data_IF_331044199724
#
_entry.id   IF_331044199724
#
_cell.length_a   1.000
_cell.length_b   1.000
_cell.length_c   1.000
_cell.angle_alpha   90.00
_cell.angle_beta   90.00
_cell.angle_gamma   90.00
#
_symmetry.space_group_name_H-M   'P 1'
#
loop_
_entity.id
_entity.type
_entity.pdbx_description
1 polymer ?
#
# COMPACT_ATOMS: atom_id res chain seq x y z
N UNK A 1 23.01 18.87 -5.36
CA UNK A 1 21.72 18.31 -5.63
C UNK A 1 20.56 18.83 -4.63
N UNK A 2 19.62 19.12 -5.23
CA UNK A 2 18.73 19.56 -3.97
C UNK A 2 17.75 18.31 -3.70
N UNK A 3 17.26 18.71 -2.52
CA UNK A 3 16.51 17.20 -1.95
C UNK A 3 15.20 17.12 -2.77
N UNK A 4 14.59 17.94 -3.40
CA UNK A 4 13.72 17.52 -4.36
C UNK A 4 13.78 17.17 -5.83
N UNK A 5 15.21 17.20 -6.13
CA UNK A 5 16.01 16.28 -6.99
C UNK A 5 15.61 15.03 -6.70
N UNK A 6 16.47 14.87 -5.74
CA UNK A 6 16.51 13.35 -4.50
C UNK A 6 15.24 12.60 -4.37
N UNK A 7 14.02 13.64 -3.82
CA UNK A 7 12.57 12.90 -4.23
C UNK A 7 12.21 12.62 -5.40
N UNK A 8 12.44 13.15 -6.56
CA UNK A 8 11.74 12.84 -7.60
C UNK A 8 12.41 11.63 -8.34
N UNK A 9 14.41 11.53 -8.07
CA UNK A 9 14.54 10.44 -8.64
C UNK A 9 14.20 9.00 -7.75
N UNK A 10 13.71 9.51 -6.53
CA UNK A 10 13.33 8.16 -5.65
C UNK A 10 12.22 7.98 -6.02
N UNK A 11 11.37 8.63 -6.57
CA UNK A 11 9.98 8.57 -7.04
C UNK A 11 9.94 8.05 -8.77
N UNK A 12 11.23 8.58 -9.23
CA UNK A 12 11.54 7.80 -10.64
C UNK A 12 11.49 6.24 -10.62
N UNK A 13 12.59 5.85 -9.82
CA UNK A 13 13.24 4.70 -9.57
C UNK A 13 11.90 4.10 -8.83
N UNK A 14 10.78 4.03 -8.41
CA UNK A 14 10.18 3.54 -7.77
C UNK A 14 8.75 3.33 -8.54
N UNK A 15 8.63 4.25 -9.86
CA UNK A 15 7.72 4.03 -10.20
C UNK A 15 6.99 2.57 -11.00
N UNK A 16 7.97 0.94 -11.26
CA UNK A 16 7.73 0.08 -12.01
C UNK A 16 6.62 -0.40 -10.64
N UNK A 17 7.13 -0.34 -9.23
CA UNK A 17 6.66 -0.93 -8.11
C UNK A 17 5.42 -0.14 -8.02
N UNK A 18 5.27 1.36 -7.82
CA UNK A 18 4.03 2.15 -8.14
C UNK A 18 2.92 1.40 -8.80
N UNK A 19 3.67 1.61 -10.48
CA UNK A 19 2.73 0.47 -11.37
C UNK A 19 1.97 -0.41 -10.71
N UNK A 20 2.76 -1.43 -10.72
CA UNK A 20 2.52 -2.89 -10.08
C UNK A 20 1.58 -2.61 -8.92
N UNK A 21 1.58 -1.76 -7.82
CA UNK A 21 0.64 -1.22 -7.18
C UNK A 21 -0.60 -0.81 -7.57
N UNK A 22 -0.44 -0.48 -8.74
CA UNK A 22 -1.80 0.42 -9.37
C UNK A 22 -2.58 -0.60 -10.28
N UNK A 23 -1.82 -1.55 -11.03
CA UNK A 23 -2.30 -2.63 -11.24
C UNK A 23 -3.38 -3.94 -10.53
N UNK A 24 -2.28 -3.72 -9.14
CA UNK A 24 -3.21 -4.37 -8.41
C UNK A 24 -4.22 -4.21 -7.82
N UNK A 25 -3.95 -2.64 -7.29
CA UNK A 25 -5.72 -1.84 -7.11
C UNK A 25 -6.68 -2.26 -8.17
N UNK A 26 -6.01 -2.05 -9.60
CA UNK A 26 -7.09 -1.94 -10.54
C UNK A 26 -8.09 -3.53 -10.30
N UNK A 27 -6.85 -4.74 -10.19
CA UNK A 27 -7.90 -6.13 -9.82
C UNK A 27 -9.01 -5.80 -8.60
N UNK A 28 -8.80 -5.09 -7.81
CA UNK A 28 -10.01 -4.91 -6.67
C UNK A 28 -10.94 -4.41 -7.52
N UNK A 29 -10.72 -2.97 -8.37
CA UNK A 29 -11.55 -2.09 -8.76
C UNK A 29 -12.52 -3.40 -9.60
N UNK A 30 -12.00 -3.94 -10.39
CA UNK A 30 -12.50 -4.77 -11.61
C UNK A 30 -13.47 -5.87 -11.04
N UNK A 31 -12.87 -6.69 -9.84
CA UNK A 31 -13.59 -7.69 -9.18
C UNK A 31 -14.76 -6.56 -8.31
N UNK A 32 -14.76 -5.67 -7.92
CA UNK A 32 -15.94 -4.84 -7.27
C UNK A 32 -16.97 -4.37 -8.39
N UNK A 33 -16.65 -4.13 -9.65
CA UNK A 33 -17.38 -3.54 -10.26
C UNK A 33 -18.19 -4.72 -10.95
N UNK A 34 -17.32 -5.97 -11.37
CA UNK A 34 -18.10 -7.04 -11.34
C UNK A 34 -19.22 -7.68 -10.40
N UNK A 35 -18.38 -7.66 -9.39
CA UNK A 35 -19.54 -8.07 -7.80
C UNK A 35 -21.22 -7.09 -7.77
N UNK A 36 -20.93 -6.25 -8.45
CA UNK A 36 -21.83 -5.08 -8.74
C UNK A 36 -22.76 -5.15 -9.62
N UNK A 37 -22.23 -5.44 -10.80
CA UNK A 37 -23.17 -5.78 -12.38
C UNK A 37 -23.71 -7.04 -12.09
N UNK A 38 -23.16 -7.99 -10.87
CA UNK A 38 -23.68 -9.38 -11.21
C UNK A 38 -24.96 -9.04 -9.62
N UNK A 39 -24.96 -8.26 -9.06
CA UNK A 39 -25.26 -8.35 -7.35
C UNK A 39 -25.73 -7.43 -6.62
N UNK A 40 -25.89 -5.91 -7.71
CA UNK A 40 -26.68 -5.07 -7.30
C UNK A 40 -28.12 -4.91 -6.67
N UNK A 41 -28.11 -4.73 -5.46
CA UNK A 41 -29.73 -4.71 -4.65
C UNK A 41 -30.08 -3.43 -4.69
N UNK A 42 -31.87 -3.73 -4.58
CA UNK A 42 -32.15 -1.85 -4.52
C UNK A 42 -32.04 -1.02 -3.65
N UNK A 43 -30.87 -1.16 -3.00
CA UNK A 43 -30.61 -0.19 -2.01
C UNK A 43 -29.16 0.19 -2.26
N UNK A 44 -29.05 -0.19 -3.94
CA UNK A 44 -27.36 -0.15 -4.22
C UNK A 44 -26.08 -0.08 -3.83
N UNK A 45 -26.24 -1.20 -2.81
CA UNK A 45 -25.50 -2.03 -2.15
C UNK A 45 -25.27 -3.29 -3.16
N UNK A 46 -23.72 -4.08 -2.72
CA UNK A 46 -23.88 -5.42 -3.63
C UNK A 46 -24.42 -6.32 -2.03
N UNK A 47 -25.58 -7.31 -2.32
CA UNK A 47 -25.78 -8.40 -2.46
C UNK A 47 -24.90 -9.77 -2.25
N UNK A 48 -24.70 -10.36 -1.11
CA UNK A 48 -24.22 -11.85 -1.18
C UNK A 48 -24.87 -12.74 -2.02
N UNK A 49 -26.64 -12.96 -1.31
CA UNK A 49 -27.19 -14.00 -2.04
C UNK A 49 -27.46 -14.20 -3.49
N UNK A 50 -27.11 -13.21 -4.40
CA UNK A 50 -27.33 -13.04 -5.74
C UNK A 50 -25.83 -13.96 -6.13
N UNK A 51 -24.37 -13.43 -5.57
CA UNK A 51 -23.53 -13.97 -5.56
C UNK A 51 -23.59 -15.79 -5.41
N UNK A 52 -24.06 -16.22 -4.48
CA UNK A 52 -23.80 -17.20 -4.32
C UNK A 52 -25.33 -17.92 -5.24
N UNK A 53 -25.64 -17.56 -5.88
CA UNK A 53 -26.72 -18.02 -6.98
C UNK A 53 -26.35 -18.13 -8.27
N UNK A 54 -25.48 -17.16 -8.29
CA UNK A 54 -24.16 -17.42 -9.93
C UNK A 54 -23.30 -17.84 -9.97
N UNK A 55 -22.63 -17.64 -8.92
CA UNK A 55 -21.22 -18.52 -8.90
C UNK A 55 -20.31 -19.40 -7.63
N UNK A 56 -21.95 -19.70 -6.99
CA UNK A 56 -21.91 -20.71 -5.89
C UNK A 56 -20.76 -20.06 -4.88
N UNK A 57 -20.38 -20.72 -3.80
CA UNK A 57 -18.98 -20.61 -2.15
C UNK A 57 -18.02 -20.54 -3.18
N UNK A 58 -17.69 -20.71 -4.37
CA UNK A 58 -16.62 -20.19 -4.79
C UNK A 58 -15.54 -19.06 -5.55
N UNK A 59 -17.48 -18.03 -5.66
CA UNK A 59 -17.08 -16.85 -5.97
C UNK A 59 -17.33 -16.34 -4.95
N UNK A 60 -18.04 -16.63 -3.78
CA UNK A 60 -17.81 -15.79 -2.71
C UNK A 60 -16.83 -15.76 -1.57
N UNK A 61 -16.10 -16.96 -1.71
CA UNK A 61 -15.16 -17.23 -1.14
C UNK A 61 -13.96 -16.24 -1.80
N UNK A 62 -13.59 -16.30 -2.87
CA UNK A 62 -12.95 -14.97 -4.23
C UNK A 62 -13.15 -13.91 -3.21
N UNK A 63 -14.39 -13.66 -3.30
CA UNK A 63 -14.81 -11.94 -2.93
C UNK A 63 -14.32 -11.98 -1.83
N UNK A 64 -14.49 -12.38 -0.45
CA UNK A 64 -14.21 -12.99 0.63
C UNK A 64 -12.51 -12.56 1.29
N UNK A 65 -11.79 -13.32 -0.03
CA UNK A 65 -10.15 -13.13 -0.16
C UNK A 65 -9.99 -11.96 -0.27
N UNK A 66 -10.49 -11.24 -1.51
CA UNK A 66 -10.42 -9.87 -2.19
C UNK A 66 -10.37 -8.72 -1.03
N UNK A 67 -11.85 -9.17 0.08
CA UNK A 67 -12.04 -7.86 0.47
C UNK A 67 -10.92 -8.23 1.61
N UNK A 68 -10.51 -9.18 2.69
CA UNK A 68 -9.47 -9.58 3.37
C UNK A 68 -7.81 -9.11 2.72
N UNK A 69 -7.69 -9.13 1.70
CA UNK A 69 -6.28 -8.84 1.11
C UNK A 69 -6.55 -7.00 1.00
N UNK A 70 -7.66 -6.59 0.00
CA UNK A 70 -7.87 -5.13 -0.05
C UNK A 70 -7.62 -4.37 1.47
N UNK A 71 -8.57 -4.47 2.65
CA UNK A 71 -8.21 -4.36 3.64
C UNK A 71 -7.00 -4.30 4.43
N UNK A 72 -5.65 -4.73 3.53
CA UNK A 72 -4.33 -4.83 4.26
C UNK A 72 -3.69 -4.11 2.78
N UNK A 73 -4.31 -3.72 2.21
CA UNK A 73 -3.73 -3.40 0.97
C UNK A 73 -2.87 -1.86 1.36
N UNK A 74 -2.80 -0.55 2.53
CA UNK A 74 -2.22 -0.12 2.68
C UNK A 74 -1.04 -0.35 3.43
N UNK A 75 -1.04 -1.52 3.91
CA UNK A 75 0.08 -2.40 4.48
C UNK A 75 1.49 -2.82 3.25
N UNK A 76 0.67 -3.55 2.28
CA UNK A 76 1.64 -4.21 0.70
C UNK A 76 1.92 -3.05 0.41
N UNK A 77 0.81 -1.95 0.35
CA UNK A 77 1.96 -0.71 -0.35
C UNK A 77 3.06 0.10 0.17
N UNK A 78 2.72 0.33 1.63
CA UNK A 78 3.75 0.84 2.16
C UNK A 78 5.25 -0.38 2.42
N UNK A 79 4.62 -2.03 2.49
CA UNK A 79 6.19 -2.77 2.39
C UNK A 79 6.66 -2.29 1.10
N UNK A 80 5.87 -2.71 0.07
CA UNK A 80 6.51 -2.67 -1.60
C UNK A 80 7.15 -0.95 -1.58
N UNK A 81 6.72 0.16 -1.49
CA UNK A 81 7.19 1.26 -1.64
C UNK A 81 8.34 1.91 -0.83
N UNK A 82 8.71 1.38 0.57
CA UNK A 82 9.34 1.08 1.73
C UNK A 82 10.75 0.64 1.43
N UNK A 83 10.52 -0.67 0.84
CA UNK A 83 11.33 -2.47 0.70
C UNK A 83 12.40 -1.27 0.28
N UNK A 84 14.10 -1.91 1.03
CA UNK A 84 15.46 -1.57 0.43
C UNK A 84 15.32 -0.30 0.48
N UNK A 85 14.62 0.91 1.68
CA UNK A 85 15.17 2.14 1.39
C UNK A 85 16.03 2.66 1.95
N UNK A 86 16.91 2.41 2.98
CA UNK A 86 17.91 2.92 3.52
C UNK A 86 18.91 1.31 3.05
N UNK A 87 18.59 -0.01 3.11
CA UNK A 87 19.92 -1.28 2.93
C UNK A 87 20.19 -1.21 1.48
N UNK A 88 19.47 -0.75 0.55
CA UNK A 88 19.89 -0.76 -0.75
C UNK A 88 20.99 0.34 -0.86
N UNK A 89 20.50 1.59 -0.37
CA UNK A 89 21.86 2.53 -0.43
C UNK A 89 22.93 2.31 0.19
N UNK A 90 23.15 1.46 1.33
CA UNK A 90 24.11 1.17 1.90
C UNK A 90 25.21 -0.26 1.49
N UNK A 91 24.10 -1.10 0.60
CA UNK A 91 25.14 -2.49 0.22
C UNK A 91 25.37 -1.81 -1.10
N UNK A 92 24.84 -0.88 -1.75
CA UNK A 92 25.33 -0.47 -3.22
C UNK A 92 26.32 0.95 -3.09
N UNK A 93 26.65 0.80 -1.94
CA UNK A 93 27.90 2.09 -1.59
C UNK A 93 27.09 3.29 -1.72
N UNK A 94 26.32 3.70 -2.39
CA UNK A 94 25.30 5.52 -2.41
C UNK A 94 25.36 5.64 -1.03
N UNK A 95 25.29 5.71 0.15
CA UNK A 95 25.32 6.19 1.32
C UNK A 95 26.33 6.81 1.72
N UNK A 96 27.81 6.27 0.56
CA UNK A 96 28.85 7.32 1.01
C UNK A 96 28.86 8.00 0.01
N UNK A 97 28.44 8.40 -0.75
CA UNK A 97 28.18 9.35 -2.02
C UNK A 97 27.58 10.59 -1.20
N UNK A 98 26.16 10.12 -0.50
CA UNK A 98 25.39 10.89 0.09
C UNK A 98 26.25 11.74 1.34
N UNK A 99 26.80 11.07 2.03
CA UNK A 99 28.03 11.67 3.16
C UNK A 99 29.05 12.62 3.00
N UNK A 100 29.41 12.81 1.64
CA UNK A 100 30.78 14.06 1.22
C UNK A 100 29.64 15.69 0.94
N UNK A 101 28.51 15.20 0.74
CA UNK A 101 27.70 16.09 0.32
C UNK A 101 26.60 17.18 1.59
N UNK A 102 26.60 18.65 1.87
CA UNK A 102 26.63 18.82 2.42
C UNK A 102 25.02 19.18 2.97
N UNK A 103 24.10 17.86 2.10
CA UNK A 103 22.79 17.52 3.49
C UNK A 103 23.28 16.37 4.03
N UNK A 104 22.42 16.89 5.72
CA UNK A 104 22.59 15.81 6.95
C UNK A 104 21.89 14.76 5.94
N UNK A 105 22.12 13.28 6.59
CA UNK A 105 22.05 12.05 6.26
C UNK A 105 20.43 11.94 6.35
N UNK A 106 20.03 12.64 7.55
CA UNK A 106 18.55 12.51 8.64
C UNK A 106 17.21 13.07 7.67
N UNK A 107 18.19 14.58 7.19
CA UNK A 107 17.08 14.81 6.24
C UNK A 107 16.62 14.60 4.71
N UNK A 108 17.71 14.25 4.20
CA UNK A 108 17.65 13.03 3.02
C UNK A 108 16.78 12.07 3.44
N UNK A 109 16.78 11.16 4.01
CA UNK A 109 16.17 9.68 4.43
C UNK A 109 14.77 10.70 4.60
N UNK A 110 14.88 11.05 5.48
CA UNK A 110 13.42 11.95 5.97
C UNK A 110 12.83 12.34 4.99
N UNK A 111 12.87 13.04 4.17
CA UNK A 111 12.40 13.49 2.55
C UNK A 111 11.97 12.64 1.78
N UNK A 112 12.77 11.44 1.57
CA UNK A 112 12.65 10.39 0.74
C UNK A 112 11.82 9.36 1.49
N UNK A 113 11.54 9.30 2.73
CA UNK A 113 10.55 8.34 3.41
C UNK A 113 8.87 9.10 3.29
N UNK A 114 8.80 10.32 3.93
CA UNK A 114 7.85 10.90 3.47
C UNK A 114 7.06 10.91 2.02
N UNK A 115 8.35 11.58 1.31
CA UNK A 115 7.88 11.14 -0.38
C UNK A 115 7.22 9.77 -0.78
N UNK A 116 7.83 8.46 -0.31
CA UNK A 116 7.28 7.06 -0.55
C UNK A 116 6.36 6.79 0.58
N UNK A 117 5.94 7.36 1.28
CA UNK A 117 5.05 7.28 2.64
C UNK A 117 4.02 7.55 2.07
N UNK A 118 3.58 9.08 1.36
CA UNK A 118 2.85 10.06 1.00
C UNK A 118 2.48 9.01 -0.45
N UNK A 119 3.15 8.66 -1.04
CA UNK A 119 2.73 7.68 -2.53
C UNK A 119 1.83 6.16 -1.82
N UNK A 120 2.24 5.42 -0.68
CA UNK A 120 1.34 4.72 -0.16
C UNK A 120 0.15 5.22 0.06
N UNK A 121 0.43 5.95 1.10
CA UNK A 121 -1.08 6.79 1.49
C UNK A 121 -2.20 7.29 0.19
N UNK A 122 -1.81 8.10 -0.80
CA UNK A 122 -2.14 8.50 -1.71
C UNK A 122 -2.73 7.45 -2.77
N UNK A 123 -1.96 6.10 -2.95
CA UNK A 123 -2.90 5.31 -3.94
C UNK A 123 -3.49 4.58 -2.65
N UNK A 124 -3.41 4.25 -1.66
CA UNK A 124 -4.96 3.60 -0.69
C UNK A 124 -5.99 4.80 -0.61
N UNK A 125 -5.79 5.87 -0.23
CA UNK A 125 -6.30 6.32 -0.52
C UNK A 125 -7.63 6.64 -1.44
N UNK A 126 -7.34 6.75 -2.47
CA UNK A 126 -7.83 6.80 -3.24
C UNK A 126 -8.71 5.38 -4.07
N UNK A 127 -7.79 3.92 -3.72
CA UNK A 127 -8.29 2.77 -3.65
C UNK A 127 -9.83 2.58 -2.79
N UNK A 128 -9.37 2.49 -1.39
CA UNK A 128 -10.38 2.04 -0.68
C UNK A 128 -11.43 3.35 -0.39
N UNK A 129 -12.06 4.27 -0.74
CA UNK A 129 -13.03 4.84 -1.07
C UNK A 129 -13.63 4.51 -2.38
N UNK A 130 -12.64 4.40 -3.33
CA UNK A 130 -13.41 3.86 -4.72
C UNK A 130 -14.09 2.60 -4.52
N UNK A 131 -13.55 1.52 -3.65
CA UNK A 131 -14.02 0.23 -3.23
C UNK A 131 -15.32 0.15 -2.45
N UNK A 132 -15.09 1.10 -1.38
CA UNK A 132 -16.72 1.44 -0.44
C UNK A 132 -17.80 2.00 -1.51
N UNK A 133 -17.24 3.00 -2.31
CA UNK A 133 -18.60 3.28 -3.32
C UNK A 133 -19.29 2.00 -4.14
N UNK A 134 -18.05 1.28 -4.50
CA UNK A 134 -18.83 0.11 -5.61
C UNK A 134 -19.51 -0.92 -4.67
N UNK A 135 -19.10 -1.32 -3.41
CA UNK A 135 -19.47 -2.13 -2.52
C UNK A 135 -21.00 -2.34 -1.91
N UNK A 136 -20.38 -0.84 -1.30
CA UNK A 136 -21.53 -0.38 -0.51
C UNK A 136 -22.61 0.48 -0.87
N UNK A 137 -22.22 1.18 -1.78
CA UNK A 137 -23.41 2.56 -2.76
C UNK A 137 -22.25 3.97 -2.10
N UNK A 138 -21.85 4.04 -0.88
CA UNK A 138 -21.61 5.26 0.32
C UNK A 138 -20.19 4.54 0.40
N UNK A 139 -19.42 5.99 0.55
CA UNK A 139 -18.20 6.06 1.46
C UNK A 139 -17.73 5.46 3.00
N UNK A 140 -17.02 5.10 3.47
CA UNK A 140 -17.18 4.47 5.13
C UNK A 140 -16.61 5.72 5.88
N UNK A 141 -16.17 6.58 5.14
CA UNK A 141 -16.15 8.23 5.68
C UNK A 141 -14.71 8.08 6.27
N UNK A 142 -14.49 9.08 7.44
CA UNK A 142 -12.69 9.52 7.44
C UNK A 142 -12.06 8.82 7.85
N UNK A 143 -12.60 7.95 8.59
CA UNK A 143 -12.21 6.69 9.69
C UNK A 143 -11.53 6.00 8.52
N UNK A 144 -11.50 5.68 7.88
CA UNK A 144 -10.57 4.75 6.35
C UNK A 144 -9.43 5.73 6.49
N UNK A 145 -9.78 6.59 5.88
CA UNK A 145 -7.84 7.65 5.76
C UNK A 145 -7.07 7.50 7.51
N UNK A 146 -7.71 7.27 8.52
CA UNK A 146 -6.96 7.61 10.22
C UNK A 146 -6.50 6.26 9.90
N UNK A 147 -7.36 5.01 9.09
CA UNK A 147 -7.11 3.47 9.25
C UNK A 147 -5.58 3.52 8.49
N UNK A 148 -5.71 3.94 7.11
CA UNK A 148 -4.39 4.22 5.74
C UNK A 148 -3.39 4.85 6.55
N UNK A 149 -3.50 6.34 7.04
CA UNK A 149 -2.21 6.64 7.91
C UNK A 149 -1.41 6.11 9.27
N UNK A 150 -2.14 5.04 9.72
CA UNK A 150 -2.10 4.57 10.84
C UNK A 150 -1.04 3.22 10.65
N UNK A 151 -1.63 2.51 9.27
CA UNK A 151 -0.70 1.35 8.74
C UNK A 151 0.46 2.44 7.94
N UNK A 152 0.18 2.90 7.23
CA UNK A 152 1.58 3.42 6.57
C UNK A 152 2.27 4.30 7.53
N UNK A 153 2.16 4.50 8.93
CA UNK A 153 2.92 4.92 9.81
C UNK A 153 3.91 4.01 10.68
N UNK A 154 3.10 3.32 10.59
CA UNK A 154 3.48 2.02 11.74
C UNK A 154 4.31 0.90 11.08
N UNK A 155 3.77 0.19 9.84
CA UNK A 155 4.75 -0.32 9.49
C UNK A 155 5.83 0.49 8.49
N UNK A 156 5.47 1.24 7.93
CA UNK A 156 6.65 2.25 7.30
C UNK A 156 7.79 2.55 8.30
N UNK A 157 7.30 2.79 9.55
CA UNK A 157 8.53 3.44 10.57
C UNK A 157 9.08 1.89 11.15
N UNK A 158 8.47 0.51 11.10
CA UNK A 158 9.14 -0.61 11.53
C UNK A 158 9.79 -1.33 10.10
N UNK A 159 9.84 -0.68 8.82
CA UNK A 159 10.93 -1.09 7.51
C UNK A 159 11.74 0.08 7.77
N UNK A 160 11.57 1.31 7.98
CA UNK A 160 13.15 2.12 8.08
C UNK A 160 13.50 2.20 9.22
N UNK A 161 12.77 1.34 10.65
CA UNK A 161 13.76 0.82 11.61
C UNK A 161 14.80 -0.29 10.99
N UNK A 162 14.24 -0.96 10.33
CA UNK A 162 14.94 -2.59 10.28
C UNK A 162 15.94 -2.71 8.76
N UNK A 163 15.44 -1.65 8.42
CA UNK A 163 16.38 -1.10 6.71
C UNK A 163 18.13 -0.49 6.94
N UNK A 164 18.09 -0.40 8.48
CA UNK A 164 19.25 0.10 8.83
C UNK A 164 20.19 -1.17 9.12
N UNK A 165 19.41 -2.14 9.79
CA UNK A 165 19.54 -3.32 10.58
C UNK A 165 19.99 -4.61 9.16
N UNK A 166 19.01 -4.86 8.50
CA UNK A 166 18.87 -5.77 7.71
C UNK A 166 18.80 -5.51 6.14
N UNK A 167 19.07 -6.76 5.46
CA UNK A 167 18.91 -6.50 3.40
C UNK A 167 17.21 -7.26 3.65
N UNK A 168 16.39 -7.80 4.92
CA UNK A 168 15.38 -8.32 4.61
C UNK A 168 14.37 -7.60 4.90
N UNK A 169 14.49 -5.82 5.32
CA UNK A 169 13.71 -4.96 6.16
C UNK A 169 12.06 -5.42 5.72
N UNK A 170 11.49 -5.62 4.31
CA UNK A 170 10.10 -5.82 4.04
C UNK A 170 9.59 -7.07 4.71
N UNK A 171 10.76 -7.94 4.21
CA UNK A 171 10.56 -9.59 4.65
C UNK A 171 10.16 -9.82 6.16
N UNK A 172 11.04 -8.99 6.99
CA UNK A 172 10.95 -9.34 8.35
C UNK A 172 9.70 -8.37 9.10
N UNK A 173 9.35 -7.08 8.36
CA UNK A 173 8.39 -6.23 8.40
C UNK A 173 7.18 -7.06 8.40
N UNK A 174 6.97 -8.29 6.86
CA UNK A 174 5.79 -8.49 6.46
C UNK A 174 5.70 -9.56 7.33
N UNK A 175 6.73 -10.79 8.24
CA UNK A 175 6.49 -11.15 9.25
C UNK A 175 5.95 -11.28 10.57
N UNK A 176 6.35 -9.94 10.86
CA UNK A 176 5.76 -9.49 12.21
C UNK A 176 4.40 -8.85 11.95
N UNK A 177 4.26 -8.33 11.12
CA UNK A 177 2.81 -7.98 11.04
C UNK A 177 1.77 -8.94 10.26
N UNK A 178 2.29 -10.40 10.14
CA UNK A 178 1.59 -11.74 10.06
C UNK A 178 1.35 -11.95 11.38
N UNK A 179 2.62 -11.94 12.26
CA UNK A 179 2.17 -12.47 13.10
C UNK A 179 1.50 -12.10 14.61
N UNK A 180 1.31 -10.76 14.38
CA UNK A 180 0.68 -9.60 14.86
C UNK A 180 -1.05 -9.35 14.61
N UNK A 181 -0.89 -10.42 13.40
CA UNK A 181 -2.73 -10.60 12.99
C UNK A 181 -3.18 -12.05 13.53
N UNK A 182 -2.19 -12.91 14.05
CA UNK A 182 -2.45 -14.34 14.71
C UNK A 182 -3.15 -13.91 16.03
#
# INVERSE_FOLDING_TARGET
MSVGAAVALSLRSQRRRLLGLLAFAALFLAAGLTARVLAVGPDGHVELDPLFLTGGYTLVSALLLLGWMLGRYPLIATLVLLAGFISHDVHAGYARLYHVRPVSPLRFYAARFAALAAGAFLVSAVLLPAFDLLMLGTWAGPATFVLILSYVLAYGGLVALLSVWTRADAWVALLLAITAMI
#
